data_IF_901760467266
#
_entry.id   IF_901760467266
#
_cell.length_a   1.000
_cell.length_b   1.000
_cell.length_c   1.000
_cell.angle_alpha   90.00
_cell.angle_beta   90.00
_cell.angle_gamma   90.00
#
_symmetry.space_group_name_H-M   'P 1'
#
loop_
_entity.id
_entity.type
_entity.pdbx_description
1 polymer ?
#
# COMPACT_ATOMS: atom_id res chain seq x y z
N UNK A 1 -14.95 5.54 7.71
CA UNK A 1 -14.32 4.62 8.86
C UNK A 1 -13.75 3.25 9.00
N UNK A 2 -12.94 2.94 8.97
CA UNK A 2 -12.08 1.42 9.12
C UNK A 2 -11.65 1.13 10.61
N UNK A 3 -12.39 0.18 10.96
CA UNK A 3 -12.70 -0.42 12.54
C UNK A 3 -11.17 -0.46 12.93
N UNK A 4 -10.77 -0.70 13.98
CA UNK A 4 -9.88 -1.01 14.98
C UNK A 4 -8.41 -2.28 14.46
N UNK A 5 -9.10 -2.82 13.32
CA UNK A 5 -8.76 -4.42 12.44
C UNK A 5 -8.55 -3.89 11.12
N UNK A 6 -9.40 -2.75 10.51
CA UNK A 6 -9.76 -3.04 9.31
C UNK A 6 -8.50 -2.76 8.53
N UNK A 7 -8.28 -2.90 6.73
CA UNK A 7 -7.06 -3.43 5.93
C UNK A 7 -7.63 -2.29 4.93
N UNK A 8 -6.75 -1.41 4.53
CA UNK A 8 -7.19 -0.61 3.34
C UNK A 8 -6.28 -1.18 1.93
N UNK A 9 -6.71 -1.42 1.11
CA UNK A 9 -5.89 -2.02 -0.11
C UNK A 9 -5.86 -1.40 -1.27
N UNK A 10 -5.21 -1.06 -1.64
CA UNK A 10 -5.34 -0.04 -3.02
C UNK A 10 -4.15 -0.58 -4.42
N UNK A 11 -4.76 -0.32 -5.52
CA UNK A 11 -3.52 -0.55 -6.62
C UNK A 11 -2.66 0.72 -7.13
N UNK A 12 -1.66 1.02 -7.19
CA UNK A 12 -0.36 2.18 -8.02
C UNK A 12 -0.07 1.76 -9.11
N UNK A 13 0.03 2.44 -9.84
CA UNK A 13 1.22 2.30 -11.37
C UNK A 13 2.36 2.88 -11.10
N UNK A 14 3.31 1.67 -11.06
CA UNK A 14 4.55 1.67 -11.09
C UNK A 14 5.32 3.22 -11.90
N UNK A 15 4.49 3.95 -13.03
CA UNK A 15 4.65 5.09 -13.87
C UNK A 15 4.74 6.45 -12.82
N UNK A 16 3.83 5.95 -12.21
CA UNK A 16 3.22 7.50 -11.33
C UNK A 16 3.80 7.86 -10.17
N UNK A 17 4.40 6.31 -9.29
CA UNK A 17 4.81 5.72 -7.63
C UNK A 17 5.68 6.97 -7.50
N UNK A 18 6.77 7.50 -8.57
CA UNK A 18 7.99 8.41 -8.33
C UNK A 18 7.19 9.99 -8.02
N UNK A 19 6.00 10.58 -8.56
CA UNK A 19 5.52 11.76 -8.39
C UNK A 19 5.26 12.34 -6.77
N UNK A 20 5.78 13.46 -6.50
CA UNK A 20 5.25 13.81 -5.31
C UNK A 20 4.07 13.60 -5.09
N UNK A 21 2.50 13.51 -5.21
CA UNK A 21 1.11 12.97 -4.85
C UNK A 21 1.70 11.64 -4.43
N UNK A 22 2.01 10.76 -5.65
CA UNK A 22 2.16 9.33 -5.03
C UNK A 22 2.92 9.21 -3.63
N UNK A 23 4.32 10.14 -3.60
CA UNK A 23 4.83 9.90 -2.18
C UNK A 23 3.99 10.53 -1.06
N UNK A 24 3.58 11.49 -1.14
CA UNK A 24 2.37 11.88 -0.50
C UNK A 24 1.46 10.81 0.21
N UNK A 25 0.41 10.43 -0.87
CA UNK A 25 -0.33 9.41 -0.63
C UNK A 25 0.27 8.02 0.42
N UNK A 26 1.75 7.64 -0.15
CA UNK A 26 2.89 6.40 0.96
C UNK A 26 3.03 7.08 2.23
N UNK A 27 2.68 8.29 2.18
CA UNK A 27 2.94 8.80 3.65
C UNK A 27 2.19 8.74 4.59
N UNK A 28 0.91 9.68 3.87
CA UNK A 28 -0.38 9.31 4.76
C UNK A 28 -0.83 7.92 4.97
N UNK A 29 -0.36 7.12 4.27
CA UNK A 29 -0.56 5.79 4.38
C UNK A 29 0.10 5.04 5.71
N UNK A 30 1.30 5.64 6.03
CA UNK A 30 2.28 4.85 6.67
C UNK A 30 1.95 5.93 8.22
N UNK A 31 1.25 7.18 8.00
CA UNK A 31 1.28 8.05 8.83
C UNK A 31 -0.31 7.28 9.77
N UNK A 32 -1.22 6.81 9.12
CA UNK A 32 -2.80 5.77 9.52
C UNK A 32 -2.68 4.78 9.83
N UNK A 33 -1.62 3.53 9.07
CA UNK A 33 -1.67 2.46 9.54
C UNK A 33 -0.53 2.10 10.32
N UNK A 34 -0.66 0.77 11.41
CA UNK A 34 0.40 0.40 11.43
C UNK A 34 1.68 -0.15 10.49
N UNK A 35 0.90 -0.99 9.34
CA UNK A 35 1.85 -1.83 8.71
C UNK A 35 1.48 -0.83 7.52
N UNK A 36 2.33 -0.66 6.88
CA UNK A 36 2.24 -0.44 4.63
C UNK A 36 2.47 -1.26 4.23
N UNK A 37 2.52 -2.22 3.28
CA UNK A 37 3.39 -2.82 2.48
C UNK A 37 3.36 -2.95 1.06
N UNK A 38 4.19 -3.02 -0.25
CA UNK A 38 4.02 -2.86 -1.22
C UNK A 38 4.09 -4.26 -2.19
N UNK A 39 3.04 -5.22 -2.37
CA UNK A 39 2.65 -6.23 -3.10
C UNK A 39 4.47 -6.46 -4.25
N UNK A 40 4.94 -7.22 -4.77
CA UNK A 40 5.56 -7.12 -6.08
C UNK A 40 4.57 -6.84 -7.08
N UNK A 41 4.94 -6.40 -8.33
CA UNK A 41 4.45 -6.18 -9.75
C UNK A 41 4.40 -7.40 -9.97
N UNK A 42 3.07 -8.37 -10.42
CA UNK A 42 2.66 -9.62 -10.72
C UNK A 42 2.23 -9.69 -11.91
N UNK A 43 1.75 -8.37 -12.37
CA UNK A 43 0.86 -8.50 -13.98
C UNK A 43 2.20 -7.60 -15.01
N UNK A 44 2.42 -7.82 -16.47
CA UNK A 44 2.87 -7.47 -17.23
C UNK A 44 2.44 -6.88 -18.01
N UNK A 45 1.21 -6.24 -17.37
CA UNK A 45 0.09 -5.16 -18.47
C UNK A 45 0.42 -3.57 -18.53
N UNK A 46 0.45 -3.14 -19.35
CA UNK A 46 0.71 -1.78 -19.63
C UNK A 46 -0.07 -1.25 -18.67
N UNK A 47 0.46 -0.01 -17.96
CA UNK A 47 1.11 0.00 -17.57
C UNK A 47 1.24 -0.74 -16.14
N UNK A 48 2.64 -1.08 -16.01
CA UNK A 48 2.41 -1.81 -14.72
C UNK A 48 2.27 -1.46 -13.21
N UNK A 49 1.41 -2.57 -12.39
CA UNK A 49 0.81 -1.82 -11.04
C UNK A 49 1.33 -2.89 -10.07
N UNK A 50 1.55 -1.89 -8.92
CA UNK A 50 1.53 -2.68 -7.53
C UNK A 50 0.30 -2.82 -6.39
N UNK A 51 0.30 -3.37 -5.45
CA UNK A 51 -0.31 -2.73 -4.72
C UNK A 51 -0.33 -2.25 -3.00
N UNK A 52 -0.42 -1.90 -2.56
CA UNK A 52 -0.44 -0.89 -1.32
C UNK A 52 -1.64 -1.81 -0.43
N UNK A 53 -0.71 -2.57 0.36
CA UNK A 53 -1.55 -2.80 1.50
C UNK A 53 -1.14 -2.23 2.99
N UNK A 54 -2.24 -1.74 3.56
CA UNK A 54 -1.95 -1.35 4.86
C UNK A 54 -2.97 -1.91 5.80
N UNK A 55 -2.31 -1.76 7.07
CA UNK A 55 -3.41 -2.60 8.15
C UNK A 55 -3.19 -1.69 9.28
N UNK A 56 -4.31 -1.37 10.54
CA UNK A 56 -4.34 -0.75 11.75
C UNK A 56 -3.89 -2.14 12.63
N UNK A 57 -3.21 -2.04 13.68
CA UNK A 57 -2.29 -3.02 14.32
C UNK A 57 -3.60 -3.87 14.92
N UNK A 58 -4.28 -4.72 14.48
CA UNK A 58 -4.23 -6.22 14.65
C UNK A 58 -3.54 -7.48 14.53
N UNK A 59 -2.61 -7.58 14.86
CA UNK A 59 -1.40 -8.57 15.01
C UNK A 59 -1.36 -9.43 13.92
N UNK A 60 -0.59 -9.16 12.73
CA UNK A 60 0.80 -10.41 12.85
C UNK A 60 1.91 -9.90 11.62
N UNK A 61 3.19 -9.06 12.20
CA UNK A 61 4.60 -9.36 11.42
C UNK A 61 4.71 -10.53 10.74
N UNK A 62 5.48 -10.34 9.03
CA UNK A 62 6.09 -11.60 8.36
C UNK A 62 5.13 -12.87 7.83
N UNK A 63 4.96 -13.25 6.65
CA UNK A 63 5.93 -14.24 6.08
C UNK A 63 6.18 -13.57 4.73
N UNK A 64 7.49 -14.36 4.73
CA UNK A 64 8.29 -14.82 3.30
C UNK A 64 8.30 -14.19 2.13
#
# INVERSE_FOLDING_TARGET
MLGPRGRFTTFAHCHTAWTPPARRFASELRSHFATVERAPVVWPNLPPAFVHRAGSAGHRPAER
#
